data_IF_920045964482
#
_entry.id   IF_920045964482
#
_cell.length_a   1.000
_cell.length_b   1.000
_cell.length_c   1.000
_cell.angle_alpha   90.00
_cell.angle_beta   90.00
_cell.angle_gamma   90.00
#
_symmetry.space_group_name_H-M   'P 1'
#
loop_
_entity.id
_entity.type
_entity.pdbx_description
1 polymer ?
#
# COMPACT_ATOMS: atom_id res chain seq x y z
N UNK A 1 47.94 -58.01 -76.42
CA UNK A 1 47.59 -56.44 -76.44
C UNK A 1 46.50 -55.96 -76.45
N UNK A 2 45.41 -56.31 -76.49
CA UNK A 2 44.04 -56.10 -76.96
C UNK A 2 43.39 -55.71 -75.12
N UNK A 3 44.33 -56.22 -73.56
CA UNK A 3 43.87 -55.78 -72.85
C UNK A 3 44.44 -54.60 -72.54
N UNK A 4 45.75 -54.21 -72.62
CA UNK A 4 46.51 -52.82 -72.01
C UNK A 4 45.88 -51.60 -72.76
N UNK A 5 45.57 -51.35 -74.16
CA UNK A 5 44.58 -50.77 -74.56
C UNK A 5 43.46 -50.07 -73.84
N UNK A 6 42.37 -51.33 -73.34
CA UNK A 6 41.41 -50.81 -72.50
C UNK A 6 41.53 -50.42 -71.37
N UNK A 7 43.23 -51.05 -70.42
CA UNK A 7 43.64 -50.13 -69.06
C UNK A 7 43.49 -48.80 -69.17
N UNK A 8 44.61 -48.23 -70.46
CA UNK A 8 44.78 -47.21 -70.89
C UNK A 8 43.59 -46.17 -70.62
N UNK A 9 42.32 -46.36 -71.78
CA UNK A 9 41.63 -45.64 -71.84
C UNK A 9 40.81 -45.88 -70.57
N UNK A 10 40.67 -46.51 -69.82
CA UNK A 10 40.04 -46.44 -68.69
C UNK A 10 40.86 -45.50 -67.58
N UNK A 11 42.14 -45.57 -67.62
CA UNK A 11 42.67 -44.47 -66.74
C UNK A 11 42.73 -42.61 -66.86
N UNK A 12 42.71 -42.98 -68.42
CA UNK A 12 42.30 -41.32 -69.02
C UNK A 12 40.94 -41.03 -68.53
N UNK A 13 40.03 -41.55 -68.82
CA UNK A 13 38.66 -41.40 -67.89
C UNK A 13 39.02 -41.09 -66.61
N UNK A 14 39.72 -41.86 -66.09
CA UNK A 14 39.10 -42.12 -64.65
C UNK A 14 40.24 -40.28 -64.11
N UNK A 15 41.25 -40.25 -64.80
CA UNK A 15 41.94 -39.14 -64.85
C UNK A 15 41.45 -37.84 -65.02
N UNK A 16 40.14 -37.93 -65.94
CA UNK A 16 39.47 -36.37 -66.91
C UNK A 16 38.63 -36.45 -65.66
N UNK A 17 37.49 -37.42 -65.29
CA UNK A 17 36.60 -37.49 -63.85
C UNK A 17 36.62 -36.80 -63.07
N UNK A 18 38.48 -37.25 -62.35
CA UNK A 18 39.37 -36.78 -61.01
C UNK A 18 38.85 -35.07 -61.27
N UNK A 19 39.61 -34.68 -62.40
CA UNK A 19 39.89 -33.32 -62.70
C UNK A 19 38.71 -32.36 -62.51
N UNK A 20 37.74 -32.97 -63.38
CA UNK A 20 36.42 -32.23 -63.35
C UNK A 20 35.55 -32.20 -61.83
N UNK A 21 35.97 -33.12 -61.47
CA UNK A 21 35.23 -33.11 -60.15
C UNK A 21 36.31 -32.51 -58.80
N UNK A 22 37.50 -31.80 -59.14
CA UNK A 22 38.25 -30.76 -58.21
C UNK A 22 37.81 -29.83 -58.42
N UNK A 23 37.77 -29.34 -60.24
CA UNK A 23 37.01 -27.99 -60.51
C UNK A 23 35.45 -27.67 -60.20
N UNK A 24 34.54 -28.73 -59.61
CA UNK A 24 33.64 -28.95 -59.26
C UNK A 24 33.08 -28.18 -57.90
N UNK A 25 34.15 -29.33 -57.49
CA UNK A 25 34.35 -28.73 -55.72
C UNK A 25 35.03 -27.80 -55.27
N UNK A 26 36.25 -27.09 -56.24
CA UNK A 26 36.52 -26.10 -55.29
C UNK A 26 35.53 -24.17 -56.16
N UNK A 27 34.78 -24.57 -57.40
CA UNK A 27 33.48 -23.90 -57.45
C UNK A 27 32.61 -23.88 -55.98
N UNK A 28 32.33 -25.07 -55.86
CA UNK A 28 31.22 -25.46 -54.66
C UNK A 28 31.82 -24.65 -53.32
N UNK A 29 33.03 -24.69 -53.39
CA UNK A 29 33.35 -23.88 -51.64
C UNK A 29 33.73 -22.71 -52.11
N UNK A 30 33.82 -22.32 -53.22
CA UNK A 30 34.17 -20.87 -53.29
C UNK A 30 32.92 -19.95 -53.41
N UNK A 31 31.93 -20.53 -53.80
CA UNK A 31 30.13 -20.29 -53.74
C UNK A 31 29.42 -20.44 -52.38
N UNK A 32 30.07 -21.64 -51.51
CA UNK A 32 29.86 -21.77 -49.99
C UNK A 32 30.45 -20.45 -49.00
N UNK A 33 31.66 -20.15 -49.49
CA UNK A 33 32.50 -18.86 -48.79
C UNK A 33 31.31 -17.62 -49.18
N UNK A 34 31.31 -17.36 -50.47
CA UNK A 34 30.25 -15.87 -51.13
C UNK A 34 29.39 -15.93 -50.18
N UNK A 35 28.41 -17.00 -50.62
CA UNK A 35 27.04 -16.93 -49.95
C UNK A 35 26.82 -17.03 -48.00
N UNK A 36 27.65 -17.66 -47.04
CA UNK A 36 28.16 -17.46 -46.07
C UNK A 36 28.53 -16.23 -45.40
N UNK A 37 29.58 -15.21 -46.46
CA UNK A 37 29.76 -14.50 -46.05
C UNK A 37 28.89 -13.07 -46.69
N UNK A 38 28.22 -13.29 -47.52
CA UNK A 38 27.13 -12.08 -48.19
C UNK A 38 26.03 -12.82 -47.33
N UNK A 39 25.33 -13.79 -46.76
CA UNK A 39 24.59 -13.86 -45.49
C UNK A 39 24.63 -13.38 -44.33
N UNK A 40 26.08 -13.30 -43.91
CA UNK A 40 26.93 -12.60 -42.87
C UNK A 40 26.11 -11.37 -42.68
N UNK A 41 27.01 -10.40 -43.63
CA UNK A 41 26.82 -8.97 -43.81
C UNK A 41 25.70 -9.00 -43.88
N UNK A 42 24.88 -8.83 -44.84
CA UNK A 42 23.46 -8.90 -44.50
C UNK A 42 22.42 -9.00 -43.11
N UNK A 43 22.53 -10.32 -42.51
CA UNK A 43 22.22 -10.76 -41.56
C UNK A 43 22.73 -9.47 -40.21
N UNK A 44 24.05 -9.35 -40.08
CA UNK A 44 24.68 -8.11 -38.80
C UNK A 44 24.34 -6.83 -39.55
N UNK A 45 23.79 -6.50 -40.72
CA UNK A 45 22.94 -5.33 -41.30
C UNK A 45 21.99 -4.93 -40.89
N UNK A 46 21.17 -6.41 -40.80
CA UNK A 46 19.62 -6.24 -40.47
C UNK A 46 19.58 -6.11 -39.08
N UNK A 47 20.23 -7.13 -38.54
CA UNK A 47 20.48 -6.99 -36.82
C UNK A 47 21.08 -5.68 -36.28
N UNK A 48 21.47 -5.29 -36.81
CA UNK A 48 22.35 -3.68 -36.41
C UNK A 48 21.21 -2.87 -36.67
N UNK A 49 20.61 -2.64 -37.76
CA UNK A 49 19.27 -1.60 -37.97
C UNK A 49 18.27 -2.13 -36.96
N UNK A 50 17.78 -3.50 -36.50
CA UNK A 50 16.87 -3.52 -36.02
C UNK A 50 17.22 -3.42 -34.36
N UNK A 51 18.28 -3.56 -34.04
CA UNK A 51 18.42 -3.76 -32.75
C UNK A 51 18.65 -1.56 -32.28
N UNK A 52 19.54 -0.68 -33.58
CA UNK A 52 18.94 0.88 -33.40
C UNK A 52 17.69 0.84 -33.25
N UNK A 53 16.99 0.34 -33.94
CA UNK A 53 15.25 0.90 -33.91
C UNK A 53 14.84 0.15 -32.75
N UNK A 54 15.16 -1.06 -31.79
CA UNK A 54 15.03 -1.36 -30.79
C UNK A 54 14.77 -0.63 -29.63
N UNK A 55 16.66 -0.11 -29.86
CA UNK A 55 17.09 1.05 -28.78
C UNK A 55 16.05 2.63 -28.39
N UNK A 56 15.72 2.80 -29.73
CA UNK A 56 15.34 4.18 -30.10
C UNK A 56 13.90 3.97 -29.33
N UNK A 57 13.25 2.59 -29.55
CA UNK A 57 11.88 2.33 -29.14
C UNK A 57 11.89 2.43 -27.82
N UNK A 58 12.82 2.39 -27.07
CA UNK A 58 13.11 1.19 -26.09
C UNK A 58 13.08 2.84 -25.13
N UNK A 59 14.10 4.25 -25.54
CA UNK A 59 14.34 5.24 -25.30
C UNK A 59 12.63 5.91 -24.85
N UNK A 60 12.30 6.16 -26.03
CA UNK A 60 10.80 6.72 -26.30
C UNK A 60 10.01 5.99 -25.12
N UNK A 61 10.36 4.74 -24.78
CA UNK A 61 8.88 4.13 -23.72
C UNK A 61 9.31 4.73 -21.95
N UNK A 62 10.88 4.72 -22.20
CA UNK A 62 10.95 5.07 -20.66
C UNK A 62 10.88 6.61 -20.80
N UNK A 63 11.23 7.02 -21.53
CA UNK A 63 10.64 9.04 -21.38
C UNK A 63 9.00 9.02 -20.50
N UNK A 64 7.94 7.65 -21.19
CA UNK A 64 7.07 7.83 -21.21
C UNK A 64 6.96 7.24 -19.86
N UNK A 65 7.38 6.82 -19.37
CA UNK A 65 7.32 5.67 -18.43
C UNK A 65 7.80 6.61 -17.34
N UNK A 66 8.84 7.12 -17.11
CA UNK A 66 9.55 8.14 -16.33
C UNK A 66 8.21 9.31 -15.92
N UNK A 67 7.56 9.96 -17.49
CA UNK A 67 6.71 11.12 -17.12
C UNK A 67 5.14 10.18 -16.49
N UNK A 68 5.13 8.80 -16.93
CA UNK A 68 4.00 8.49 -16.30
C UNK A 68 3.99 7.97 -14.83
N UNK A 69 5.01 8.07 -14.17
CA UNK A 69 5.65 7.27 -12.75
C UNK A 69 5.94 8.24 -12.08
N UNK A 70 6.19 9.16 -12.86
CA UNK A 70 6.13 11.07 -11.90
C UNK A 70 4.68 11.29 -11.77
N UNK A 71 3.69 11.21 -12.89
CA UNK A 71 2.21 11.51 -12.70
C UNK A 71 1.88 10.91 -11.53
N UNK A 72 2.14 9.54 -11.67
CA UNK A 72 1.18 8.42 -10.74
C UNK A 72 1.92 8.82 -9.21
N UNK A 73 3.06 8.81 -8.82
CA UNK A 73 3.88 9.55 -7.70
C UNK A 73 2.74 10.74 -7.63
N UNK A 74 3.13 11.44 -8.51
CA UNK A 74 2.51 12.82 -7.59
C UNK A 74 0.83 13.17 -7.70
N UNK A 75 0.16 12.46 -8.02
CA UNK A 75 -1.16 11.67 -7.76
C UNK A 75 -1.31 10.85 -6.12
N UNK A 76 -0.89 9.81 -5.95
CA UNK A 76 -0.31 9.41 -4.62
C UNK A 76 -0.09 9.99 -3.40
N UNK A 77 0.71 11.22 -4.09
CA UNK A 77 1.20 12.36 -3.00
C UNK A 77 0.07 13.15 -2.65
N UNK A 78 -0.35 13.53 -3.64
CA UNK A 78 -1.82 14.39 -3.42
C UNK A 78 -2.57 13.68 -3.21
N UNK A 79 -3.00 12.59 -3.05
CA UNK A 79 -4.23 11.73 -2.37
C UNK A 79 -3.63 11.58 -0.83
N UNK A 80 -2.49 10.36 -1.10
CA UNK A 80 -1.98 10.90 0.72
C UNK A 80 -2.02 12.25 1.60
N UNK A 81 -1.85 13.51 0.74
CA UNK A 81 -1.89 14.46 1.79
C UNK A 81 -3.06 14.67 2.16
N UNK A 82 -4.43 14.86 0.60
CA UNK A 82 -5.58 14.96 0.92
C UNK A 82 -6.27 14.21 2.52
N UNK A 83 -5.73 12.78 2.47
CA UNK A 83 -6.27 12.00 3.58
C UNK A 83 -5.77 12.06 4.67
N UNK A 84 -4.67 12.61 4.65
CA UNK A 84 -3.85 13.25 6.36
C UNK A 84 -4.88 14.82 6.41
N UNK A 85 -4.54 15.66 5.84
CA UNK A 85 -5.66 17.29 5.43
C UNK A 85 -7.05 17.31 6.04
N UNK A 86 -7.45 16.20 5.76
CA UNK A 86 -9.14 16.06 5.91
C UNK A 86 -9.32 15.59 7.55
N UNK A 87 -9.02 14.63 7.94
CA UNK A 87 -8.95 14.49 9.00
C UNK A 87 -8.72 15.37 9.82
N UNK A 88 -6.98 16.04 9.99
CA UNK A 88 -7.10 17.46 10.85
C UNK A 88 -7.21 18.50 10.77
N UNK A 89 -7.94 18.84 9.45
CA UNK A 89 -8.76 19.79 9.00
C UNK A 89 -10.20 19.67 10.18
N UNK A 90 -10.70 18.33 9.90
CA UNK A 90 -12.37 18.16 10.77
C UNK A 90 -12.10 18.14 12.18
N UNK A 91 -11.12 17.72 12.30
CA UNK A 91 -10.29 17.80 14.28
C UNK A 91 -10.44 19.30 14.36
N UNK A 92 -9.51 19.91 13.89
CA UNK A 92 -9.61 21.44 14.24
C UNK A 92 -10.77 22.39 14.29
N UNK A 93 -11.60 21.82 13.32
CA UNK A 93 -13.13 22.59 12.99
C UNK A 93 -13.84 21.80 14.13
N UNK A 94 -13.92 20.60 14.84
CA UNK A 94 -14.77 20.27 15.20
C UNK A 94 -14.16 20.16 17.00
N UNK A 95 -12.96 20.14 17.21
CA UNK A 95 -12.74 20.11 18.21
C UNK A 95 -12.93 22.00 19.18
N UNK A 96 -13.01 21.78 20.39
CA UNK A 96 -13.41 22.93 21.17
C UNK A 96 -11.87 23.67 21.31
N UNK A 97 -12.18 25.35 21.27
CA UNK A 97 -10.93 25.86 22.17
C UNK A 97 -10.56 25.50 23.21
N UNK A 98 -9.18 25.57 23.72
CA UNK A 98 -8.63 25.30 24.95
C UNK A 98 -9.37 26.76 25.71
N UNK A 99 -9.72 27.58 25.69
CA UNK A 99 -10.49 28.27 26.58
C UNK A 99 -12.16 27.93 26.53
N UNK A 100 -12.73 27.36 26.16
CA UNK A 100 -13.75 26.81 26.09
C UNK A 100 -13.60 25.39 26.89
N UNK A 101 -12.93 24.81 26.63
CA UNK A 101 -12.67 23.50 27.18
C UNK A 101 -12.18 24.32 28.85
N UNK A 102 -11.14 25.08 29.11
CA UNK A 102 -11.39 25.32 30.36
C UNK A 102 -12.60 26.39 31.16
N UNK A 103 -13.16 26.57 30.71
CA UNK A 103 -14.70 27.06 30.79
C UNK A 103 -15.60 25.93 31.48
N UNK A 104 -15.90 24.86 30.20
CA UNK A 104 -16.63 23.89 30.80
C UNK A 104 -15.40 22.97 31.70
N UNK A 105 -14.73 22.64 31.95
CA UNK A 105 -13.65 22.45 33.50
C UNK A 105 -14.13 23.12 34.64
N UNK A 106 -14.04 24.14 34.52
CA UNK A 106 -14.18 25.12 35.46
C UNK A 106 -15.95 24.94 35.77
N UNK A 107 -16.77 24.88 35.01
CA UNK A 107 -18.58 24.76 35.16
C UNK A 107 -18.76 23.50 35.80
N UNK A 108 -17.70 22.43 34.97
CA UNK A 108 -17.52 20.69 35.98
C UNK A 108 -17.45 20.96 37.25
N UNK A 109 -16.30 21.51 37.56
CA UNK A 109 -15.76 21.82 38.95
C UNK A 109 -16.64 22.03 40.14
N UNK A 110 -17.40 23.37 39.35
CA UNK A 110 -18.52 23.82 40.40
C UNK A 110 -19.47 23.21 40.43
N UNK A 111 -20.36 22.79 39.50
CA UNK A 111 -21.19 21.86 39.86
C UNK A 111 -20.74 20.36 40.63
N UNK A 112 -19.45 20.12 40.39
CA UNK A 112 -19.20 19.06 41.13
C UNK A 112 -19.41 19.14 42.96
N UNK A 113 -18.77 20.32 42.88
CA UNK A 113 -18.54 20.74 44.65
C UNK A 113 -19.90 21.20 45.58
N UNK A 114 -21.25 21.84 44.48
CA UNK A 114 -22.55 22.28 44.46
C UNK A 114 -23.07 20.66 44.95
N UNK A 115 -22.73 19.96 43.83
CA UNK A 115 -23.23 18.43 44.03
C UNK A 115 -22.82 17.56 45.54
N UNK A 116 -21.78 17.81 46.21
CA UNK A 116 -20.80 17.77 47.40
C UNK A 116 -21.77 17.71 48.34
N UNK A 117 -21.69 19.54 48.39
CA UNK A 117 -22.47 19.80 49.35
C UNK A 117 -23.40 19.92 49.54
N UNK A 118 -24.47 19.88 48.38
CA UNK A 118 -25.86 19.19 48.82
C UNK A 118 -25.72 17.68 48.99
N UNK A 119 -25.16 16.69 48.62
CA UNK A 119 -25.01 15.86 49.34
C UNK A 119 -24.87 15.78 50.63
N UNK A 120 -23.85 16.29 51.11
CA UNK A 120 -23.20 16.43 52.51
C UNK A 120 -24.24 17.05 53.21
N UNK A 121 -25.59 17.87 52.66
CA UNK A 121 -26.55 18.16 53.03
C UNK A 121 -27.75 17.00 53.58
N UNK A 122 -27.75 16.13 52.93
CA UNK A 122 -28.70 15.41 52.83
C UNK A 122 -29.47 15.32 51.44
N UNK A 123 -28.87 15.97 49.99
CA UNK A 123 -29.71 16.18 48.92
C UNK A 123 -29.65 14.99 48.51
N UNK A 124 -28.50 13.28 48.83
CA UNK A 124 -29.12 12.22 48.65
C UNK A 124 -29.85 11.33 49.37
N UNK A 125 -30.59 11.97 50.51
CA UNK A 125 -31.23 10.76 51.28
C UNK A 125 -32.83 10.53 50.54
N UNK A 126 -32.75 9.31 50.95
CA UNK A 126 -33.80 8.38 49.94
C UNK A 126 -35.33 8.52 50.89
N UNK A 127 -36.05 8.92 49.97
CA UNK A 127 -37.21 9.09 50.27
C UNK A 127 -38.03 8.30 49.58
N UNK A 128 -38.43 7.84 51.04
CA UNK A 128 -39.85 6.63 50.31
C UNK A 128 -41.45 7.13 50.92
N UNK A 129 -42.26 6.49 50.37
CA UNK A 129 -43.89 6.48 51.21
C UNK A 129 -43.94 5.31 51.76
N UNK A 130 -44.11 5.35 52.93
CA UNK A 130 -44.58 4.18 54.03
C UNK A 130 -46.43 4.28 54.47
N UNK A 131 -47.00 3.08 54.79
CA UNK A 131 -48.01 3.13 55.45
C UNK A 131 -49.37 3.44 54.15
N UNK A 132 -50.46 2.62 54.94
CA UNK A 132 -51.57 2.95 54.22
C UNK A 132 -51.94 4.40 53.67
N UNK A 133 -51.45 5.31 54.93
CA UNK A 133 -51.45 6.81 54.24
C UNK A 133 -50.52 7.79 53.69
N UNK A 134 -49.59 6.87 53.24
CA UNK A 134 -48.21 7.40 52.00
C UNK A 134 -47.63 8.38 52.94
N UNK A 135 -47.39 8.38 54.12
CA UNK A 135 -46.20 9.56 54.59
C UNK A 135 -45.02 8.93 53.91
N UNK A 136 -44.49 10.67 53.74
CA UNK A 136 -42.58 10.41 53.45
C UNK A 136 -42.20 9.69 54.55
N UNK A 137 -41.30 8.84 54.01
CA UNK A 137 -40.49 8.42 55.23
C UNK A 137 -38.86 8.65 54.66
N UNK A 138 -38.08 8.58 55.30
CA UNK A 138 -36.65 8.14 55.57
C UNK A 138 -36.29 7.12 55.99
N UNK A 139 -35.15 6.39 55.70
CA UNK A 139 -34.14 5.54 56.71
C UNK A 139 -33.13 6.19 57.01
N UNK A 140 -33.52 5.67 58.59
CA UNK A 140 -32.20 6.02 59.15
C UNK A 140 -31.35 4.99 59.82
N UNK A 141 -30.12 5.75 60.21
CA UNK A 141 -29.64 4.67 60.83
C UNK A 141 -29.87 4.31 62.41
N UNK A 142 -30.00 3.38 62.66
CA UNK A 142 -30.32 3.02 64.12
C UNK A 142 -29.28 2.67 65.44
N UNK A 143 -27.55 2.67 64.34
CA UNK A 143 -26.51 2.67 65.51
C UNK A 143 -25.77 3.71 65.14
N UNK A 144 -26.71 4.99 64.87
CA UNK A 144 -25.86 6.46 65.03
C UNK A 144 -26.03 7.06 66.37
N UNK A 145 -25.63 8.24 67.17
CA UNK A 145 -26.60 8.55 68.42
C UNK A 145 -27.52 9.30 68.06
N UNK A 146 -28.70 9.66 69.00
CA UNK A 146 -29.72 10.39 68.53
C UNK A 146 -29.41 11.65 69.32
N UNK A 147 -30.32 12.80 68.42
CA UNK A 147 -29.46 14.24 69.10
C UNK A 147 -30.77 15.19 69.47
N UNK A 148 -30.27 15.54 70.45
CA UNK A 148 -31.74 16.93 71.19
C UNK A 148 -32.18 16.08 72.55
N UNK A 149 -32.99 16.97 73.29
CA UNK A 149 -32.82 16.57 74.33
C UNK A 149 -33.88 15.81 74.83
N UNK A 150 -35.41 15.43 73.60
CA UNK A 150 -35.71 14.27 74.25
C UNK A 150 -35.12 13.04 73.24
N UNK A 151 -34.22 13.14 72.97
CA UNK A 151 -33.88 12.05 71.23
C UNK A 151 -34.34 12.00 70.00
N UNK A 152 -34.84 13.14 69.99
CA UNK A 152 -36.06 13.69 69.03
C UNK A 152 -35.38 13.39 67.30
N UNK A 153 -33.71 13.64 67.15
CA UNK A 153 -33.20 13.83 66.10
C UNK A 153 -32.41 12.34 65.74
N UNK A 154 -32.87 12.18 64.87
CA UNK A 154 -32.25 10.35 64.10
C UNK A 154 -31.24 10.78 63.40
N UNK A 155 -30.16 10.25 63.25
CA UNK A 155 -29.03 10.42 61.80
C UNK A 155 -29.72 9.71 60.46
N UNK A 156 -30.09 10.33 59.08
CA UNK A 156 -30.64 9.79 57.88
C UNK A 156 -28.96 8.65 57.51
N UNK A 157 -29.55 7.73 57.11
CA UNK A 157 -28.69 6.96 56.56
C UNK A 157 -27.91 6.82 55.10
N UNK A 158 -27.06 7.01 55.24
CA UNK A 158 -26.60 7.59 53.43
C UNK A 158 -26.46 9.29 53.51
N UNK A 159 -25.82 9.66 54.55
CA UNK A 159 -25.50 11.45 54.77
C UNK A 159 -23.87 11.05 54.89
#
# INVERSE_FOLDING_TARGET
>A
MKVGLLLEAAETQQALAAAALERLREHAFGLDGIVREEIRTTLIEELGALDEDSRRAGESLRALQHAASLRLAAWSVGVAALSTAMPLGIGWWLLPSHAEVAALRATRSELSSHVAQLTQQGGRVELRHCGAARRLCVHVDRGAPTYGEAADYLVVKGY
#
